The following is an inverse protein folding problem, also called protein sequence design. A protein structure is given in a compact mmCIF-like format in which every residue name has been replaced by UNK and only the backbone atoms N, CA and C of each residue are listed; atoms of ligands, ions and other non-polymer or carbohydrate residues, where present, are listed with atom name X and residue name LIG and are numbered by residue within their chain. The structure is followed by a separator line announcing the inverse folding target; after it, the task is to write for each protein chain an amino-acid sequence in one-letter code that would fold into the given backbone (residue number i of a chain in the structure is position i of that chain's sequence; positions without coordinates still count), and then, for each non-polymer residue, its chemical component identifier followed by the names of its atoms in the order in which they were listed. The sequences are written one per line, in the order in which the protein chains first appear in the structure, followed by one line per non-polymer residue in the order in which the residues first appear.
data_IF_108228313230
#
_entry.id   IF_108228313230
#
_cell.length_a   1.000
_cell.length_b   1.000
_cell.length_c   1.000
_cell.angle_alpha   90.00
_cell.angle_beta   90.00
_cell.angle_gamma   90.00
#
_symmetry.space_group_name_H-M   'P 1'
#
loop_
_entity.id
_entity.type
_entity.pdbx_description
1 polymer ?
#
# COMPACT_ATOMS: atom_id res chain seq x y z
N UNK A 1 12.01 13.67 -21.72
CA UNK A 1 11.72 12.64 -22.23
C UNK A 1 13.17 11.79 -21.99
N UNK A 2 13.12 10.74 -21.36
CA UNK A 2 14.10 9.39 -21.48
C UNK A 2 14.75 9.39 -22.54
N UNK A 3 16.37 9.88 -22.61
CA UNK A 3 16.91 9.65 -24.22
C UNK A 3 17.31 8.30 -24.63
N UNK A 4 17.10 6.99 -23.31
CA UNK A 4 17.33 5.45 -23.74
C UNK A 4 16.57 4.60 -23.69
N UNK A 5 14.90 5.02 -23.06
CA UNK A 5 14.03 3.85 -23.20
C UNK A 5 13.20 4.98 -23.50
N UNK A 6 12.30 4.66 -24.75
CA UNK A 6 11.37 5.62 -25.37
C UNK A 6 10.42 4.63 -25.97
N UNK A 7 8.74 4.54 -25.14
CA UNK A 7 8.06 3.26 -25.80
C UNK A 7 7.51 2.42 -24.67
N UNK A 8 6.58 1.63 -24.90
CA UNK A 8 5.85 0.96 -23.94
C UNK A 8 6.53 -0.59 -23.81
N UNK A 9 6.91 -0.86 -25.21
CA UNK A 9 7.78 -2.59 -25.22
C UNK A 9 9.35 -2.34 -24.10
N UNK A 10 9.43 -1.20 -23.74
CA UNK A 10 10.46 -1.01 -22.44
C UNK A 10 10.16 -1.35 -21.12
N UNK A 11 9.20 -0.61 -20.93
CA UNK A 11 8.19 -0.94 -19.61
C UNK A 11 7.62 -1.93 -19.61
N UNK A 12 7.02 -2.10 -20.72
CA UNK A 12 6.59 -4.34 -20.46
C UNK A 12 7.75 -4.76 -20.23
N UNK A 13 8.98 -5.10 -20.88
CA UNK A 13 9.97 -6.04 -20.55
C UNK A 13 10.57 -5.19 -19.20
N UNK A 14 10.67 -4.56 -18.82
CA UNK A 14 10.86 -4.12 -17.16
C UNK A 14 9.59 -4.71 -16.47
N UNK A 15 8.36 -4.61 -16.93
CA UNK A 15 7.51 -5.28 -16.22
C UNK A 15 8.09 -6.54 -15.94
N UNK A 16 7.68 -7.26 -17.39
CA UNK A 16 8.28 -9.13 -17.73
C UNK A 16 9.20 -9.67 -16.60
N UNK A 17 10.41 -8.53 -16.13
CA UNK A 17 12.04 -9.31 -15.32
C UNK A 17 11.02 -8.86 -14.32
N UNK A 18 10.21 -8.19 -13.73
CA UNK A 18 9.74 -7.68 -11.95
C UNK A 18 8.58 -8.68 -12.08
N UNK A 19 7.99 -8.88 -12.80
CA UNK A 19 6.72 -10.04 -13.11
C UNK A 19 7.39 -11.22 -12.43
N UNK A 20 8.17 -11.95 -13.42
CA UNK A 20 9.46 -13.13 -13.21
C UNK A 20 9.91 -13.16 -12.09
N UNK A 21 10.30 -12.40 -11.43
CA UNK A 21 11.34 -12.50 -9.97
C UNK A 21 10.18 -12.35 -8.81
N UNK A 22 9.01 -11.33 -9.13
CA UNK A 22 8.05 -11.61 -7.91
C UNK A 22 7.48 -13.15 -8.25
N UNK A 23 7.32 -13.71 -9.18
CA UNK A 23 6.53 -14.93 -9.68
C UNK A 23 7.81 -15.84 -8.51
N UNK A 24 8.85 -16.06 -9.14
CA UNK A 24 9.98 -16.82 -8.85
C UNK A 24 10.21 -16.90 -7.20
N UNK A 25 10.16 -15.77 -6.16
CA UNK A 25 9.70 -15.33 -5.30
C UNK A 25 9.00 -16.35 -4.29
N UNK A 26 7.56 -16.04 -4.94
CA UNK A 26 6.62 -16.20 -4.44
C UNK A 26 6.25 -18.11 -4.71
N UNK A 27 6.62 -18.48 -5.69
CA UNK A 27 6.93 -19.85 -6.14
C UNK A 27 7.70 -20.69 -5.18
N UNK A 28 9.30 -20.28 -4.76
CA UNK A 28 9.79 -20.45 -3.81
C UNK A 28 9.03 -20.37 -1.83
N UNK A 29 8.07 -19.85 -2.01
CA UNK A 29 7.33 -19.77 -0.54
C UNK A 29 7.58 -19.14 0.54
N UNK A 30 7.20 -18.77 1.39
CA UNK A 30 7.64 -17.77 2.25
C UNK A 30 8.71 -18.21 3.00
N UNK A 31 9.37 -18.90 3.72
CA UNK A 31 10.71 -19.61 3.92
C UNK A 31 11.77 -19.12 3.55
N UNK A 32 11.69 -20.19 1.79
CA UNK A 32 12.15 -20.49 1.28
C UNK A 32 12.38 -18.50 0.22
N UNK A 33 11.63 -17.76 -0.08
CA UNK A 33 11.43 -17.19 -0.93
C UNK A 33 11.35 -15.85 0.10
N UNK A 34 10.15 -15.92 -0.14
CA UNK A 34 9.46 -13.93 0.73
C UNK A 34 10.75 -13.82 2.00
N UNK A 35 10.71 -14.46 2.87
CA UNK A 35 11.29 -14.45 4.21
C UNK A 35 13.18 -14.02 3.50
N UNK A 36 13.72 -14.68 3.22
CA UNK A 36 15.30 -14.65 2.30
C UNK A 36 15.50 -13.26 1.91
N UNK A 37 14.40 -12.87 0.75
CA UNK A 37 14.67 -11.84 0.14
C UNK A 37 14.25 -10.75 1.02
N UNK A 38 12.90 -10.85 2.06
CA UNK A 38 12.99 -9.12 3.11
C UNK A 38 14.16 -9.18 4.04
N UNK A 39 14.96 -10.26 4.33
CA UNK A 39 16.00 -10.67 5.33
C UNK A 39 17.49 -9.69 4.72
N UNK A 40 17.10 -9.34 3.13
CA UNK A 40 18.16 -9.00 2.27
C UNK A 40 17.51 -7.18 2.09
N UNK A 41 16.68 -7.46 1.55
CA UNK A 41 16.10 -5.98 0.91
C UNK A 41 15.53 -5.40 2.04
N UNK A 42 14.96 -5.65 2.89
CA UNK A 42 14.76 -4.56 4.21
C UNK A 42 15.88 -3.90 4.55
N UNK A 43 16.81 -4.25 5.07
CA UNK A 43 18.54 -4.03 5.67
C UNK A 43 18.80 -3.16 4.53
N UNK A 44 19.17 -3.00 3.07
CA UNK A 44 19.67 -2.43 1.99
C UNK A 44 18.54 -1.07 2.00
N UNK A 45 17.33 -1.60 2.04
CA UNK A 45 16.58 -0.53 1.74
C UNK A 45 16.45 0.85 2.67
N UNK A 46 16.39 0.25 4.23
CA UNK A 46 16.69 1.40 5.19
C UNK A 46 17.62 2.19 4.78
N UNK A 47 19.23 1.06 4.31
CA UNK A 47 20.71 2.01 4.53
C UNK A 47 20.57 2.63 3.05
N UNK A 48 19.73 2.64 2.06
CA UNK A 48 19.76 3.81 0.87
C UNK A 48 18.84 4.78 1.35
N UNK A 49 17.76 4.63 2.40
CA UNK A 49 17.09 5.61 2.82
C UNK A 49 17.58 6.12 3.50
N UNK A 50 18.32 6.20 4.58
CA UNK A 50 19.39 6.81 5.35
C UNK A 50 19.90 7.79 4.81
N UNK A 51 20.90 7.43 3.81
CA UNK A 51 21.89 7.92 3.15
C UNK A 51 20.80 9.05 1.80
N UNK A 52 20.36 8.47 1.46
CA UNK A 52 19.63 9.44 0.33
C UNK A 52 18.64 10.62 1.75
N UNK A 53 18.11 10.29 2.94
CA UNK A 53 17.62 11.47 4.28
C UNK A 53 19.14 12.38 4.16
N UNK A 54 19.77 11.68 4.90
CA UNK A 54 21.19 12.62 5.24
C UNK A 54 21.55 13.29 3.73
N UNK A 55 21.56 12.76 2.55
CA UNK A 55 22.28 13.83 1.43
C UNK A 55 21.27 14.91 1.10
N UNK A 56 19.43 14.50 1.19
CA UNK A 56 18.87 15.67 1.39
C UNK A 56 19.01 16.70 2.58
N UNK A 57 19.31 16.56 3.44
CA UNK A 57 19.39 17.30 4.67
C UNK A 57 20.51 18.10 4.47
N UNK A 58 21.73 17.66 3.34
CA UNK A 58 22.94 18.40 3.23
C UNK A 58 22.74 19.29 2.23
N UNK A 59 21.54 19.46 1.96
CA UNK A 59 21.30 20.67 0.20
C UNK A 59 21.30 22.14 0.60
N UNK A 60 20.99 22.37 2.17
CA UNK A 60 21.06 23.81 2.57
C UNK A 60 19.92 24.60 1.57
N UNK A 61 20.38 25.84 1.12
CA UNK A 61 19.19 26.80 0.31
C UNK A 61 20.03 26.79 -1.11
N UNK A 62 19.25 25.52 -2.15
CA UNK A 62 19.99 25.38 -3.37
C UNK A 62 20.23 27.13 -4.14
N UNK A 63 18.59 27.31 -3.98
CA UNK A 63 18.73 28.69 -5.11
C UNK A 63 19.01 29.90 -4.12
N UNK A 64 19.95 30.67 -4.58
CA UNK A 64 20.26 31.98 -3.66
C UNK A 64 19.45 33.30 -3.76
N UNK A 65 18.55 33.03 -4.64
CA UNK A 65 17.81 34.00 -4.97
C UNK A 65 16.65 34.08 -3.82
N UNK A 66 15.97 32.68 -3.53
CA UNK A 66 14.79 32.28 -2.43
C UNK A 66 15.65 31.95 -1.41
N UNK A 67 16.35 31.83 -0.33
CA UNK A 67 17.04 31.70 0.94
C UNK A 67 16.11 31.09 1.58
N UNK A 68 14.74 31.54 1.66
CA UNK A 68 13.36 30.54 2.38
C UNK A 68 13.40 29.59 1.83
N UNK A 69 13.66 29.25 0.72
CA UNK A 69 13.86 27.90 -0.16
C UNK A 69 14.59 26.74 0.52
N UNK A 70 14.76 26.18 1.47
CA UNK A 70 15.59 25.92 2.35
C UNK A 70 15.20 23.93 2.73
N UNK A 71 16.00 23.30 2.82
CA UNK A 71 15.63 22.06 4.13
C UNK A 71 14.63 22.63 4.89
N UNK A 72 15.44 23.31 5.89
CA UNK A 72 14.30 23.30 6.89
C UNK A 72 13.45 23.94 7.24
N UNK A 73 12.67 24.82 6.01
CA UNK A 73 11.50 25.52 5.84
C UNK A 73 10.28 24.22 5.34
N UNK A 74 11.26 23.35 3.98
CA UNK A 74 10.93 22.60 3.82
C UNK A 74 10.57 21.22 4.72
N UNK A 75 11.30 20.67 6.02
CA UNK A 75 10.91 20.22 6.98
C UNK A 75 9.25 20.78 7.62
N UNK A 76 9.40 22.15 8.02
CA UNK A 76 8.77 23.14 8.74
C UNK A 76 7.16 22.95 7.43
N UNK A 77 7.04 23.12 6.29
CA UNK A 77 6.06 22.77 5.51
C UNK A 77 5.30 21.16 5.80
N UNK A 78 6.04 20.19 6.23
CA UNK A 78 5.75 18.82 6.80
C UNK A 78 4.99 18.86 8.08
N UNK A 79 5.83 19.35 9.06
CA UNK A 79 5.81 19.12 10.40
C UNK A 79 5.33 20.37 11.25
N UNK A 80 5.38 21.50 10.60
CA UNK A 80 4.23 22.62 11.52
C UNK A 80 2.75 22.41 11.34
N UNK A 81 2.23 22.14 12.88
CA UNK A 81 0.52 21.75 12.62
C UNK A 81 -0.23 22.89 11.94
N UNK A 82 -0.98 22.81 11.55
CA UNK A 82 -2.01 23.25 10.97
C UNK A 82 -3.45 23.05 11.80
N UNK A 83 -3.71 23.22 12.62
CA UNK A 83 -5.03 23.00 13.22
C UNK A 83 -6.53 23.45 12.45
N UNK A 84 -5.90 24.25 11.44
CA UNK A 84 -7.55 24.52 10.42
C UNK A 84 -7.86 23.60 10.27
N UNK A 85 -6.92 22.67 9.49
CA UNK A 85 -7.28 21.23 8.53
C UNK A 85 -7.95 20.46 9.56
N UNK A 86 -8.00 20.02 10.58
CA UNK A 86 -9.05 19.10 11.45
C UNK A 86 -10.28 19.19 10.72
N UNK A 87 -10.91 20.54 10.56
CA UNK A 87 -11.64 20.89 10.40
C UNK A 87 -12.69 20.36 8.96
N UNK A 88 -11.46 19.49 8.46
CA UNK A 88 -11.91 18.89 6.80
C UNK A 88 -12.00 17.72 6.98
N UNK A 89 -13.53 16.95 6.70
CA UNK A 89 -13.63 15.78 6.21
C UNK A 89 -12.31 15.25 5.63
N UNK A 90 -12.25 15.77 4.25
CA UNK A 90 -11.24 15.46 3.01
C UNK A 90 -9.84 14.92 3.75
N UNK A 91 -9.38 15.71 4.72
CA UNK A 91 -7.96 15.60 5.10
C UNK A 91 -8.14 14.37 6.23
N UNK A 92 -9.00 14.08 7.11
CA UNK A 92 -9.33 12.51 7.81
C UNK A 92 -9.58 11.87 6.97
N UNK A 93 -10.56 11.24 5.54
CA UNK A 93 -10.04 10.38 4.75
C UNK A 93 -9.37 10.27 4.19
N UNK A 94 -8.76 11.38 3.88
CA UNK A 94 -7.15 11.23 3.02
C UNK A 94 -5.95 10.33 3.97
N UNK A 95 -5.73 11.02 5.13
CA UNK A 95 -5.27 9.99 6.67
C UNK A 95 -5.67 8.84 7.00
N UNK A 96 -7.12 8.84 6.99
CA UNK A 96 -7.45 7.14 7.17
C UNK A 96 -6.66 6.04 6.03
N UNK A 97 -6.80 6.74 4.84
CA UNK A 97 -6.53 5.95 3.60
C UNK A 97 -5.28 5.69 3.54
N UNK A 98 -4.42 6.65 3.72
CA UNK A 98 -2.79 6.51 3.94
C UNK A 98 -2.05 5.40 5.14
N UNK A 99 -3.13 5.35 6.31
CA UNK A 99 -2.91 4.07 7.58
C UNK A 99 -2.87 2.86 6.94
N UNK A 100 -4.45 2.80 6.15
CA UNK A 100 -4.84 1.50 6.04
C UNK A 100 -3.76 0.97 4.90
N UNK A 101 -3.22 1.65 4.07
CA UNK A 101 -2.59 1.34 2.91
C UNK A 101 -0.94 1.31 3.23
N UNK A 102 -0.59 1.89 4.26
CA UNK A 102 0.97 1.39 4.70
C UNK A 102 1.28 0.61 5.77
N UNK A 103 0.11 0.50 6.55
CA UNK A 103 0.17 -0.69 7.42
C UNK A 103 -0.37 -2.22 6.92
N UNK A 104 -1.04 -1.81 5.86
CA UNK A 104 -1.33 -2.97 4.95
C UNK A 104 -2.56 -3.64 5.89
N UNK A 105 -3.80 -3.36 6.84
CA UNK A 105 -4.60 -3.50 7.39
C UNK A 105 -5.82 -3.05 6.04
N UNK A 106 -6.75 -4.31 6.39
CA UNK A 106 -7.96 -4.48 5.39
C UNK A 106 -8.32 -5.30 3.98
N UNK A 107 -6.53 -6.12 3.31
CA UNK A 107 -6.31 -6.47 2.57
C UNK A 107 -6.06 -7.84 3.11
N UNK A 108 -6.03 -8.48 3.92
CA UNK A 108 -5.71 -9.81 4.65
C UNK A 108 -4.15 -10.08 4.81
N UNK A 109 -3.84 -9.71 4.20
CA UNK A 109 -2.05 -9.84 4.11
C UNK A 109 -2.15 -10.02 5.53
N UNK A 110 -1.96 -9.42 6.65
CA UNK A 110 -1.60 -9.31 7.82
C UNK A 110 -2.04 -10.38 8.86
N UNK A 111 -3.08 -10.79 8.22
CA UNK A 111 -4.20 -12.14 8.83
C UNK A 111 -3.26 -13.23 8.03
N UNK A 112 -2.91 -13.81 6.84
CA UNK A 112 -1.83 -14.27 6.10
C UNK A 112 -0.86 -14.78 6.60
N UNK A 113 0.03 -13.41 7.09
CA UNK A 113 1.08 -13.73 7.62
C UNK A 113 1.26 -14.50 8.90
N UNK A 114 0.05 -13.79 10.11
CA UNK A 114 0.24 -14.34 11.12
C UNK A 114 -0.71 -15.39 11.13
N UNK A 115 -1.19 -16.27 10.09
CA UNK A 115 -1.40 -17.55 10.43
C UNK A 115 -0.76 -18.43 9.85
N UNK A 116 0.58 -18.52 9.58
CA UNK A 116 2.01 -19.32 9.76
C UNK A 116 2.52 -19.33 11.05
N UNK A 117 2.12 -18.38 11.62
CA UNK A 117 2.79 -18.35 13.11
C UNK A 117 2.17 -19.82 14.00
N UNK A 118 3.14 -19.61 14.94
CA UNK A 118 2.54 -20.96 16.03
C UNK A 118 1.32 -19.93 17.27
N UNK A 119 0.76 -21.22 17.71
CA UNK A 119 -0.30 -20.52 18.50
C UNK A 119 0.59 -19.57 19.70
N UNK A 120 1.59 -20.10 19.86
CA UNK A 120 2.12 -19.72 21.32
C UNK A 120 3.48 -18.58 21.05
N UNK A 121 3.29 -18.08 19.92
CA UNK A 121 4.18 -17.01 19.35
C UNK A 121 3.47 -15.02 19.46
N UNK A 122 4.18 -14.27 19.75
CA UNK A 122 3.95 -13.26 20.20
C UNK A 122 3.61 -12.60 18.99
N UNK A 123 2.24 -11.95 19.30
CA UNK A 123 1.68 -11.16 18.01
C UNK A 123 1.81 -9.80 18.52
N UNK A 124 1.86 -9.23 19.72
CA UNK A 124 1.62 -8.19 20.17
C UNK A 124 2.43 -7.04 20.31
N UNK A 125 4.33 -7.25 20.56
CA UNK A 125 5.18 -6.99 20.60
C UNK A 125 5.48 -7.28 18.99
N UNK A 126 5.83 -8.33 18.49
CA UNK A 126 6.04 -8.72 16.72
C UNK A 126 4.90 -7.48 16.27
N UNK A 127 3.94 -7.09 16.71
CA UNK A 127 2.80 -6.03 15.81
C UNK A 127 3.52 -4.49 15.61
N UNK A 128 3.26 -4.42 17.02
CA UNK A 128 3.73 -2.86 17.32
C UNK A 128 5.02 -2.59 16.74
N UNK A 129 6.22 -3.45 16.69
CA UNK A 129 7.54 -3.67 16.56
C UNK A 129 7.54 -3.11 14.78
N UNK A 130 6.51 -4.15 14.44
CA UNK A 130 6.74 -3.98 12.71
C UNK A 130 5.77 -2.72 12.56
N UNK A 131 4.94 -2.14 12.48
CA UNK A 131 3.87 -1.04 12.68
C UNK A 131 4.63 0.32 12.88
N UNK A 132 5.25 0.54 14.08
CA UNK A 132 6.67 1.23 14.57
C UNK A 132 7.81 1.54 13.49
N UNK A 133 8.57 0.26 12.70
CA UNK A 133 9.50 0.54 12.11
C UNK A 133 8.84 0.68 10.75
N UNK A 134 7.70 0.49 10.33
CA UNK A 134 7.28 1.03 9.07
C UNK A 134 6.45 2.45 9.09
N UNK A 135 6.16 3.22 10.24
CA UNK A 135 5.86 4.28 10.06
C UNK A 135 7.02 4.87 10.61
N UNK A 136 8.28 4.77 11.61
CA UNK A 136 9.82 5.32 11.42
C UNK A 136 10.12 5.67 9.70
N UNK A 137 10.11 4.36 9.26
CA UNK A 137 10.49 4.51 7.79
C UNK A 137 9.63 5.98 6.86
N UNK A 138 8.05 5.82 6.78
CA UNK A 138 7.27 6.54 6.33
C UNK A 138 7.43 7.82 6.56
N UNK A 139 7.44 8.17 7.37
CA UNK A 139 7.28 9.32 8.34
C UNK A 139 8.74 10.26 8.31
N UNK A 140 10.01 9.30 9.04
CA UNK A 140 11.27 9.82 9.34
C UNK A 140 11.86 10.07 7.67
N UNK A 141 12.30 8.86 7.34
CA UNK A 141 12.83 8.79 6.20
C UNK A 141 12.14 8.95 4.75
N UNK A 142 11.16 8.42 4.23
CA UNK A 142 10.65 8.98 3.52
C UNK A 142 10.28 10.69 2.93
N UNK A 143 9.39 10.76 4.13
CA UNK A 143 9.01 12.33 4.24
C UNK A 143 10.07 13.54 4.25
N UNK A 144 11.22 12.81 4.73
CA UNK A 144 12.75 14.02 4.82
C UNK A 144 12.99 14.00 3.75
N UNK A 145 13.01 12.80 2.90
CA UNK A 145 13.41 13.01 1.25
C UNK A 145 13.16 14.24 0.45
N UNK A 146 11.28 13.51 -0.11
CA UNK A 146 11.16 14.01 -1.23
C UNK A 146 10.36 15.52 -0.93
N UNK A 147 10.32 15.58 0.42
CA UNK A 147 9.14 16.90 0.64
C UNK A 147 10.09 17.87 0.58
N UNK A 148 10.98 18.13 1.83
CA UNK A 148 12.64 18.73 1.93
C UNK A 148 12.99 19.06 0.80
N UNK A 149 13.45 17.95 -0.52
CA UNK A 149 14.25 18.40 -1.36
C UNK A 149 13.05 18.94 -2.73
N UNK A 150 11.91 18.83 -2.40
CA UNK A 150 10.84 19.19 -3.64
C UNK A 150 10.82 21.07 -3.26
N UNK A 151 10.79 21.20 -1.95
CA UNK A 151 10.53 22.47 -1.29
C UNK A 151 11.91 23.22 -1.71
N UNK A 152 12.82 22.77 -1.21
CA UNK A 152 14.43 23.37 -1.51
C UNK A 152 14.41 23.29 -2.58
N UNK A 153 14.50 22.97 -3.75
CA UNK A 153 14.31 23.12 -5.49
C UNK A 153 13.37 23.90 -6.16
N UNK A 154 11.80 23.75 -6.04
CA UNK A 154 11.15 24.43 -6.58
C UNK A 154 10.27 25.04 -5.68
N UNK A 155 10.37 25.26 -4.53
CA UNK A 155 9.37 26.19 -3.70
C UNK A 155 8.35 25.28 -3.10
N UNK A 156 7.15 26.51 -2.12
CA UNK A 156 6.64 25.89 -1.39
C UNK A 156 4.90 25.67 -2.68
N UNK A 157 5.01 26.83 -3.57
CA UNK A 157 3.79 26.89 -5.03
C UNK A 157 3.87 25.94 -5.68
N UNK A 158 5.25 25.35 -5.97
CA UNK A 158 5.62 24.52 -7.48
C UNK A 158 5.02 22.63 -6.33
N UNK A 159 5.42 22.53 -5.40
CA UNK A 159 5.74 21.25 -4.55
C UNK A 159 4.03 20.93 -5.01
N UNK A 160 3.06 21.75 -4.49
CA UNK A 160 1.23 21.68 -3.92
C UNK A 160 0.51 21.26 -5.93
N UNK A 161 1.26 22.05 -6.52
CA UNK A 161 0.85 21.91 -7.91
C UNK A 161 1.59 20.59 -8.54
N UNK A 162 3.00 20.29 -8.08
CA UNK A 162 3.31 18.81 -8.50
C UNK A 162 2.89 17.82 -7.98
N UNK A 163 2.22 17.68 -6.56
CA UNK A 163 1.77 16.98 -6.04
C UNK A 163 0.27 16.54 -6.20
N UNK A 164 -0.52 17.92 -7.18
CA UNK A 164 -1.36 17.18 -7.06
C UNK A 164 -1.83 16.53 -8.84
N UNK A 165 -0.64 16.87 -9.50
CA UNK A 165 -0.80 16.88 -10.59
C UNK A 165 -0.25 15.12 -11.33
N UNK A 166 0.04 14.71 -10.32
CA UNK A 166 -0.23 13.22 -10.94
C UNK A 166 0.57 12.04 -9.44
N UNK A 167 -0.17 11.22 -8.97
CA UNK A 167 0.85 10.05 -7.82
C UNK A 167 1.81 9.85 -8.13
N UNK A 168 2.61 9.65 -9.73
CA UNK A 168 4.46 9.30 -9.41
C UNK A 168 4.95 10.48 -9.93
N UNK A 169 4.36 11.43 -9.95
CA UNK A 169 5.34 13.07 -10.42
C UNK A 169 6.32 12.95 -9.60
N UNK A 170 5.94 13.09 -8.38
CA UNK A 170 7.07 13.49 -6.67
C UNK A 170 8.41 12.07 -7.02
N UNK A 171 7.91 11.39 -7.29
CA UNK A 171 8.92 10.20 -7.29
C UNK A 171 9.78 9.69 -8.89
N UNK A 172 9.09 9.95 -9.61
CA UNK A 172 9.43 9.40 -11.10
C UNK A 172 9.95 10.85 -11.85
N UNK A 173 9.78 11.97 -11.60
CA UNK A 173 9.73 13.64 -12.18
C UNK A 173 10.29 14.24 -11.46
N UNK A 174 10.08 14.57 -10.38
CA UNK A 174 10.58 15.71 -9.32
C UNK A 174 12.13 15.14 -8.77
N UNK A 175 11.90 13.73 -8.18
CA UNK A 175 13.01 13.29 -7.39
C UNK A 175 14.64 13.52 -8.99
N UNK A 176 14.10 13.02 -9.70
CA UNK A 176 15.10 12.64 -10.70
C UNK A 176 15.65 14.15 -11.36
N UNK A 177 14.65 14.84 -11.36
CA UNK A 177 15.34 16.48 -11.66
C UNK A 177 15.97 17.14 -10.67
N UNK A 178 16.00 17.01 -9.96
CA UNK A 178 16.45 17.07 -8.53
C UNK A 178 18.14 17.12 -8.91
N UNK A 179 18.43 15.72 -8.69
CA UNK A 179 19.25 14.90 -8.75
C UNK A 179 20.36 15.43 -10.22
N UNK A 180 19.82 15.54 -11.03
CA UNK A 180 20.31 16.41 -12.66
C UNK A 180 21.32 17.43 -11.65
N UNK A 181 20.85 18.50 -11.02
CA UNK A 181 21.48 19.40 -10.10
C UNK A 181 22.32 19.59 -8.97
N UNK A 182 22.66 18.19 -8.64
CA UNK A 182 23.64 18.13 -7.33
C UNK A 182 24.78 16.78 -7.83
N UNK A 183 26.01 16.97 -7.32
CA UNK A 183 27.01 16.51 -7.59
C UNK A 183 26.86 15.30 -6.75
N UNK A 184 27.09 14.25 -7.57
CA UNK A 184 27.20 13.06 -7.40
C UNK A 184 25.82 12.63 -7.84
N UNK A 185 24.91 13.16 -8.66
CA UNK A 185 23.52 13.05 -8.51
C UNK A 185 23.01 11.57 -9.50
N UNK A 186 23.59 11.07 -10.42
CA UNK A 186 23.43 9.73 -10.97
C UNK A 186 23.49 8.83 -9.81
N UNK A 187 24.37 8.82 -8.67
CA UNK A 187 24.11 7.77 -7.26
C UNK A 187 23.33 7.44 -6.83
N UNK A 188 22.61 9.09 -6.13
CA UNK A 188 21.24 9.30 -5.26
C UNK A 188 20.37 8.51 -6.47
N UNK A 189 20.03 8.99 -8.03
CA UNK A 189 18.93 8.85 -8.07
C UNK A 189 19.39 7.15 -8.69
N UNK A 190 20.22 6.21 -8.85
CA UNK A 190 19.70 4.49 -8.86
C UNK A 190 19.96 4.39 -7.65
N UNK A 191 20.20 4.81 -6.43
CA UNK A 191 19.87 4.73 -4.83
C UNK A 191 18.13 4.83 -4.87
N UNK A 192 17.67 5.91 -4.83
CA UNK A 192 16.36 6.09 -5.14
C UNK A 192 15.54 4.94 -5.85
N UNK A 193 15.67 5.02 -7.25
CA UNK A 193 15.45 3.67 -7.83
C UNK A 193 15.24 2.84 -7.28
N UNK A 194 16.67 2.26 -6.85
CA UNK A 194 16.53 0.84 -6.28
C UNK A 194 16.20 0.72 -4.70
N UNK A 195 16.16 1.42 -4.21
CA UNK A 195 14.98 1.84 -2.78
C UNK A 195 13.57 2.14 -3.32
N UNK A 196 13.05 2.48 -4.35
CA UNK A 196 11.59 2.23 -4.82
C UNK A 196 11.15 0.78 -5.66
N UNK A 197 12.60 0.40 -6.26
CA UNK A 197 12.05 -0.86 -6.56
C UNK A 197 12.36 -1.99 -5.40
N UNK A 198 12.98 -2.16 -4.54
CA UNK A 198 13.32 -2.79 -3.52
C UNK A 198 11.74 -2.82 -2.00
N UNK A 199 11.36 -1.59 -1.91
CA UNK A 199 10.03 -1.40 -1.42
C UNK A 199 8.74 -2.03 -1.88
N UNK A 200 8.74 -1.65 -3.37
CA UNK A 200 7.80 -2.37 -4.53
C UNK A 200 7.89 -3.79 -4.24
N UNK A 201 8.95 -4.03 -4.77
CA UNK A 201 8.87 -6.01 -4.63
C UNK A 201 8.46 -6.84 -3.37
N UNK A 202 9.15 -6.00 -2.65
CA UNK A 202 8.97 -6.77 -1.25
C UNK A 202 7.54 -6.67 -0.69
N UNK A 203 6.75 -5.45 -0.80
CA UNK A 203 5.13 -5.35 -1.02
C UNK A 203 4.49 -6.41 -2.20
N UNK A 204 5.06 -6.11 -3.64
CA UNK A 204 4.24 -7.15 -4.26
C UNK A 204 4.06 -8.68 -4.17
N UNK A 205 5.10 -8.97 -3.26
CA UNK A 205 5.24 -11.28 -2.97
C UNK A 205 4.36 -10.79 -1.85
N UNK A 206 4.15 -9.77 -0.97
CA UNK A 206 3.45 -9.91 0.25
C UNK A 206 1.93 -10.18 -0.06
N UNK A 207 1.55 -9.15 -1.17
CA UNK A 207 0.04 -8.97 -1.29
C UNK A 207 -0.53 -9.91 -2.28
N UNK A 208 0.66 -10.96 -2.93
CA UNK A 208 0.28 -12.33 -3.20
C UNK A 208 0.08 -13.44 -2.43
N UNK A 209 0.06 -13.07 -1.13
CA UNK A 209 0.05 -14.12 -0.22
C UNK A 209 -1.46 -14.73 0.22
N UNK A 210 -2.09 -13.80 0.51
CA UNK A 210 -3.51 -14.00 0.65
C UNK A 210 -4.15 -14.82 -0.50
N UNK A 211 -3.72 -14.92 -1.89
CA UNK A 211 -4.52 -15.36 -2.76
C UNK A 211 -4.09 -17.06 -2.85
N UNK A 212 -2.73 -16.89 -2.75
CA UNK A 212 -1.84 -18.14 -2.90
C UNK A 212 -2.50 -18.82 -1.48
N UNK A 213 -2.35 -18.91 -0.43
CA UNK A 213 -2.77 -19.03 0.74
C UNK A 213 -4.05 -19.71 0.66
N UNK A 214 -5.17 -19.00 -0.18
CA UNK A 214 -6.88 -19.11 -0.39
C UNK A 214 -6.51 -20.59 -0.78
N UNK A 215 -5.81 -20.56 -1.85
CA UNK A 215 -5.83 -21.86 -3.66
C UNK A 215 -5.76 -23.12 -2.76
N UNK A 216 -4.30 -22.90 -1.22
CA UNK A 216 -3.63 -24.20 -0.52
C UNK A 216 -4.52 -24.26 0.15
N UNK A 217 -5.32 -24.15 1.52
CA UNK A 217 -5.98 -23.93 2.59
C UNK A 217 -7.42 -24.18 1.66
N UNK A 218 -8.10 -23.89 0.89
CA UNK A 218 -9.38 -24.12 0.54
C UNK A 218 -9.59 -25.03 -0.60
N UNK A 219 -8.58 -25.21 -1.39
CA UNK A 219 -8.62 -26.06 -2.29
C UNK A 219 -7.82 -27.36 -2.18
N UNK A 220 -6.56 -27.58 -1.73
CA UNK A 220 -5.59 -28.40 -1.03
C UNK A 220 -4.98 -28.93 -2.27
N UNK A 221 -4.98 -27.45 -2.89
CA UNK A 221 -3.92 -27.58 -4.18
C UNK A 221 -2.30 -27.20 -4.05
N UNK A 222 -1.20 -27.91 -4.23
CA UNK A 222 -0.06 -27.88 -3.60
C UNK A 222 0.59 -26.17 -4.13
N UNK A 223 1.46 -25.63 -3.27
CA UNK A 223 2.02 -24.84 -3.33
C UNK A 223 2.49 -23.99 -4.54
N UNK A 224 3.09 -24.80 -4.98
CA UNK A 224 3.71 -24.49 -6.55
C UNK A 224 2.86 -24.61 -7.36
N UNK A 225 1.29 -25.16 -7.36
CA UNK A 225 0.46 -24.98 -8.56
C UNK A 225 -0.22 -23.70 -7.79
N UNK A 226 -0.88 -23.22 -6.98
CA UNK A 226 -1.42 -22.31 -6.48
C UNK A 226 -0.49 -21.01 -7.03
N UNK A 227 1.21 -20.61 -6.78
CA UNK A 227 1.33 -19.55 -7.31
C UNK A 227 1.47 -19.97 -8.73
N UNK A 228 1.30 -20.75 -9.49
CA UNK A 228 1.47 -20.76 -10.84
C UNK A 228 0.31 -20.25 -11.62
N UNK A 229 -0.81 -21.02 -10.83
CA UNK A 229 -2.28 -20.20 -10.77
C UNK A 229 -2.34 -18.80 -10.68
N UNK A 230 -1.99 -18.48 -9.37
CA UNK A 230 -2.12 -16.76 -9.34
C UNK A 230 -0.72 -16.15 -10.15
N UNK A 231 0.21 -16.96 -10.74
CA UNK A 231 0.47 -15.87 -11.31
C UNK A 231 0.01 -15.72 -12.74
N UNK A 232 -0.38 -16.55 -13.33
CA UNK A 232 -1.30 -16.41 -14.80
C UNK A 232 -2.34 -15.30 -14.65
N UNK A 233 -3.41 -15.96 -13.69
CA UNK A 233 -4.35 -14.82 -13.68
C UNK A 233 -3.52 -13.58 -13.23
N UNK A 234 -3.06 -13.12 -12.01
CA UNK A 234 -2.23 -11.60 -12.00
C UNK A 234 -1.68 -11.11 -13.35
N UNK A 235 -0.92 -11.74 -14.26
CA UNK A 235 -0.71 -11.44 -15.75
C UNK A 235 -1.75 -10.89 -16.36
N UNK A 236 -2.44 -11.70 -16.40
CA UNK A 236 -3.94 -11.15 -17.32
C UNK A 236 -4.18 -10.05 -16.54
N UNK A 237 -4.80 -10.06 -15.22
CA UNK A 237 -4.88 -8.71 -14.67
C UNK A 237 -4.14 -7.46 -14.42
N UNK A 238 -3.27 -7.58 -15.45
CA UNK A 238 -2.06 -6.54 -14.89
C UNK A 238 -2.08 -5.86 -16.70
N UNK A 239 -2.83 -6.57 -17.49
CA UNK A 239 -2.97 -5.88 -18.86
C UNK A 239 -3.20 -4.49 -18.80
N UNK A 240 -4.65 -4.71 -18.16
CA UNK A 240 -5.53 -3.22 -18.67
C UNK A 240 -4.61 -1.79 -17.41
N UNK A 241 -4.04 -2.17 -16.41
CA UNK A 241 -2.59 -1.65 -15.64
C UNK A 241 -1.84 -0.74 -16.79
N UNK A 242 -1.46 -1.72 -17.59
CA UNK A 242 -0.14 -1.09 -18.60
C UNK A 242 -1.12 -0.56 -19.39
N UNK A 243 -1.52 -1.23 -20.10
CA UNK A 243 -2.10 -0.44 -21.51
C UNK A 243 -3.00 0.66 -21.48
N UNK A 244 -3.82 0.53 -20.29
CA UNK A 244 -4.79 2.10 -20.09
C UNK A 244 -4.44 2.94 -18.89
N UNK A 245 -3.11 2.83 -18.58
CA UNK A 245 -2.60 3.33 -18.03
C UNK A 245 -2.77 5.19 -18.20
N UNK A 246 -3.21 5.85 -19.38
CA UNK A 246 -3.09 7.21 -19.48
C UNK A 246 -5.03 8.12 -19.50
N UNK A 247 -5.84 6.42 -19.32
CA UNK A 247 -7.27 6.42 -19.64
C UNK A 247 -7.88 6.11 -17.95
N UNK A 248 -6.50 6.12 -16.84
CA UNK A 248 -6.98 6.31 -15.46
C UNK A 248 -7.63 4.50 -15.30
N UNK A 249 -6.46 3.53 -15.43
CA UNK A 249 -7.01 2.16 -14.91
C UNK A 249 -6.38 1.81 -13.40
N UNK A 250 -4.82 2.48 -13.29
CA UNK A 250 -4.72 2.24 -12.02
C UNK A 250 -5.27 2.87 -11.47
N UNK A 251 -5.76 4.25 -11.65
CA UNK A 251 -6.30 5.47 -10.62
C UNK A 251 -8.14 4.06 -9.83
N UNK A 252 -8.91 3.97 -10.99
CA UNK A 252 -9.57 3.12 -10.57
C UNK A 252 -9.54 1.61 -9.73
N UNK A 253 -8.47 1.01 -10.38
CA UNK A 253 -7.84 -0.52 -9.49
C UNK A 253 -7.30 0.17 -7.89
N UNK A 254 -6.58 1.29 -8.53
CA UNK A 254 -5.87 1.77 -6.41
C UNK A 254 -7.36 2.64 -5.83
N UNK A 255 -8.37 3.63 -6.30
CA UNK A 255 -9.38 3.48 -5.87
C UNK A 255 -10.60 2.87 -5.39
N UNK A 256 -10.49 1.34 -5.77
CA UNK A 256 -11.37 0.51 -5.56
C UNK A 256 -10.83 -0.53 -4.57
N UNK A 257 -9.36 -0.69 -4.93
CA UNK A 257 -9.17 -2.03 -4.28
C UNK A 257 -7.96 -1.72 -3.17
N UNK A 258 -7.55 -0.79 -3.30
CA UNK A 258 -6.32 0.32 -2.25
C UNK A 258 -6.88 1.13 -1.37
N UNK A 259 -8.29 1.98 -1.85
CA UNK A 259 -8.69 3.01 -0.88
C UNK A 259 -9.93 2.70 -0.33
N UNK A 260 -10.81 2.41 -0.81
CA UNK A 260 -12.03 2.08 -0.77
C UNK A 260 -12.25 1.07 0.14
N UNK A 261 -12.16 -0.25 -0.87
CA UNK A 261 -12.47 -1.57 -0.23
C UNK A 261 -11.63 -2.10 0.85
N UNK A 262 -9.86 -1.12 0.82
CA UNK A 262 -9.70 -1.35 2.33
C UNK A 262 -10.22 -1.14 3.45
N UNK A 263 -11.15 0.11 3.73
CA UNK A 263 -11.68 0.95 4.73
C UNK A 263 -12.95 0.06 4.63
N UNK A 264 -14.03 -0.52 3.96
CA UNK A 264 -14.35 -1.26 4.08
C UNK A 264 -14.55 -2.73 4.81
N UNK A 265 -13.55 -3.66 4.17
CA UNK A 265 -13.47 -4.66 4.38
C UNK A 265 -12.84 -4.29 5.97
N UNK A 266 -11.83 -3.53 6.39
CA UNK A 266 -11.05 -3.57 8.04
C UNK A 266 -12.55 -2.95 8.64
N UNK A 267 -13.49 -2.26 7.91
CA UNK A 267 -14.56 -1.88 9.18
C UNK A 267 -15.91 -3.73 8.92
N UNK A 268 -15.51 -4.46 8.08
CA UNK A 268 -16.31 -5.94 8.79
C UNK A 268 -15.42 -6.53 9.29
N UNK A 269 -13.84 -6.79 9.38
CA UNK A 269 -13.07 -7.23 9.87
C UNK A 269 -13.45 -6.90 11.44
N UNK A 270 -13.38 -5.76 11.72
CA UNK A 270 -13.28 -5.44 13.37
C UNK A 270 -14.56 -5.67 13.68
N UNK A 271 -15.70 -5.46 12.96
CA UNK A 271 -17.21 -6.10 13.51
C UNK A 271 -16.83 -7.40 13.86
N UNK A 272 -16.71 -8.40 12.62
CA UNK A 272 -16.72 -9.93 12.94
C UNK A 272 -15.05 -10.14 14.61
N UNK A 273 -14.39 -8.91 14.43
CA UNK A 273 -13.52 -9.47 15.87
C UNK A 273 -14.00 -9.05 17.16
N UNK A 274 -14.28 -8.08 17.17
CA UNK A 274 -14.94 -7.38 18.40
C UNK A 274 -16.10 -7.39 18.57
N UNK A 275 -17.14 -7.47 18.07
CA UNK A 275 -18.63 -7.70 18.19
C UNK A 275 -19.29 -9.22 17.83
N UNK A 276 -18.65 -9.82 16.88
CA UNK A 276 -19.40 -11.05 16.42
C UNK A 276 -18.97 -12.10 16.95
N UNK A 277 -17.26 -11.88 17.12
CA UNK A 277 -16.44 -13.10 17.89
C UNK A 277 -16.20 -12.94 19.26
N UNK A 278 -16.63 -11.93 19.77
CA UNK A 278 -16.86 -10.71 21.12
C UNK A 278 -15.73 -9.80 21.96
N UNK A 279 -15.59 -9.20 22.18
CA UNK A 279 -14.33 -8.64 22.56
C UNK A 279 -14.06 -9.08 23.36
N UNK A 280 -14.36 -10.11 24.05
CA UNK A 280 -13.59 -10.60 25.41
C UNK A 280 -12.98 -11.98 25.22
N UNK A 281 -13.81 -12.51 24.29
CA UNK A 281 -12.54 -13.48 23.40
C UNK A 281 -11.29 -12.86 22.59
N UNK A 282 -11.68 -12.00 21.78
CA UNK A 282 -10.73 -11.22 21.03
C UNK A 282 -9.57 -10.97 21.90
N UNK A 283 -10.12 -10.12 23.19
CA UNK A 283 -8.54 -9.71 23.34
C UNK A 283 -8.56 -10.78 24.76
N UNK A 284 -8.89 -12.09 24.69
CA UNK A 284 -7.87 -13.08 25.52
C UNK A 284 -7.04 -13.93 23.88
N UNK A 285 -7.53 -13.61 22.81
CA UNK A 285 -7.00 -13.90 21.63
C UNK A 285 -5.73 -13.49 21.43
N UNK A 286 -5.37 -12.48 21.17
CA UNK A 286 -4.53 -11.14 21.41
C UNK A 286 -3.15 -11.20 22.58
N UNK A 287 -3.77 -11.72 23.34
CA UNK A 287 -2.79 -12.10 24.61
C UNK A 287 -2.18 -12.94 25.13
N UNK A 288 -2.67 -14.42 24.36
CA UNK A 288 -2.15 -15.89 23.87
C UNK A 288 -0.69 -15.69 23.93
N UNK A 289 -0.09 -16.36 24.02
CA UNK A 289 1.75 -15.96 23.83
C UNK A 289 2.02 -15.01 23.94
N UNK A 290 1.72 -13.52 24.38
CA UNK A 290 1.66 -12.09 23.79
C UNK A 290 3.18 -11.73 24.77
N UNK A 291 4.51 -11.50 24.53
CA UNK A 291 5.28 -11.36 25.39
C UNK A 291 4.90 -9.83 26.18
N UNK A 292 4.47 -8.93 25.84
CA UNK A 292 3.20 -7.72 26.08
C UNK A 292 2.21 -7.67 26.18
N UNK A 293 1.44 -6.79 26.90
CA UNK A 293 0.32 -6.45 27.24
C UNK A 293 -0.48 -5.38 26.48
N UNK A 294 -1.49 -5.19 26.02
CA UNK A 294 -1.84 -3.99 25.27
C UNK A 294 -2.51 -3.22 26.19
N UNK A 295 -2.35 -2.15 26.22
CA UNK A 295 -2.97 -1.43 27.43
C UNK A 295 -4.86 -1.74 27.21
N UNK A 296 -5.46 -1.26 28.49
CA UNK A 296 -6.85 -1.74 28.86
C UNK A 296 -7.23 -0.67 28.03
N UNK A 297 -7.04 0.49 27.42
CA UNK A 297 -8.02 1.12 26.74
C UNK A 297 -7.97 1.18 25.37
N UNK A 298 -7.58 -0.19 24.90
CA UNK A 298 -7.64 -0.30 23.30
C UNK A 298 -8.22 -1.58 23.49
N UNK A 299 -9.18 -1.52 24.44
CA UNK A 299 -10.13 -2.85 24.36
C UNK A 299 -11.27 -1.96 23.95
N UNK A 300 -11.54 -0.38 24.70
CA UNK A 300 -12.68 0.48 24.53
C UNK A 300 -12.20 1.09 23.09
N UNK A 301 -11.28 1.14 22.51
CA UNK A 301 -10.95 1.75 21.13
C UNK A 301 -11.60 0.50 19.87
N UNK A 302 -10.99 -0.45 20.12
CA UNK A 302 -11.06 -1.42 19.22
C UNK A 302 -12.36 -1.79 19.32
N UNK A 303 -13.46 -1.63 20.39
CA UNK A 303 -14.74 -2.04 20.33
C UNK A 303 -15.71 -1.21 19.90
N UNK A 304 -15.29 0.22 19.95
CA UNK A 304 -16.32 1.15 20.15
C UNK A 304 -15.72 2.58 19.26
N UNK A 305 -14.11 2.56 19.38
CA UNK A 305 -14.06 4.15 18.94
C UNK A 305 -13.66 3.70 17.22
N UNK A 306 -12.87 2.20 16.98
CA UNK A 306 -12.93 1.72 15.68
C UNK A 306 -13.84 1.78 14.56
N UNK A 307 -14.91 0.83 15.27
CA UNK A 307 -16.33 0.38 14.30
C UNK A 307 -16.49 2.26 13.54
N UNK A 308 -16.84 2.90 14.95
CA UNK A 308 -18.13 4.52 14.83
C UNK A 308 -17.02 5.09 14.35
N UNK A 309 -15.95 4.92 13.53
CA UNK A 309 -14.88 6.31 13.21
C UNK A 309 -14.78 5.68 11.84
N UNK A 310 -14.89 4.28 11.91
CA UNK A 310 -15.12 3.89 9.87
C UNK A 310 -16.52 3.97 9.43
N UNK A 311 -17.56 4.19 10.47
CA UNK A 311 -18.78 4.21 9.65
C UNK A 311 -18.80 5.70 9.52
N UNK A 312 -18.08 6.54 10.10
CA UNK A 312 -18.63 8.08 9.45
C UNK A 312 -17.66 8.34 8.67
N UNK A 313 -16.48 7.43 8.76
CA UNK A 313 -15.47 7.86 7.24
C UNK A 313 -16.39 7.12 5.33
N UNK A 314 -16.99 5.78 5.79
CA UNK A 314 -17.77 5.85 4.99
C UNK A 314 -18.93 6.02 4.35
N UNK A 315 -19.84 6.57 5.73
CA UNK A 315 -21.16 7.24 5.79
C UNK A 315 -20.99 8.77 4.97
N UNK A 316 -19.68 9.65 5.55
CA UNK A 316 -19.63 10.64 4.37
C UNK A 316 -19.27 10.80 3.57
N UNK A 317 -18.00 9.63 3.21
CA UNK A 317 -17.98 9.72 1.74
C UNK A 317 -18.95 9.23 0.60
N UNK A 318 -19.72 8.00 1.16
CA UNK A 318 -20.75 7.91 0.73
C UNK A 318 -21.97 8.93 0.36
N UNK A 319 -22.05 10.30 1.75
CA UNK A 319 -22.60 11.18 1.21
C UNK A 319 -22.20 12.19 0.14
N UNK A 320 -20.87 12.36 0.60
CA UNK A 320 -20.22 14.03 -0.15
C UNK A 320 -19.91 13.16 -1.88
N UNK A 321 -19.63 11.98 -1.91
CA UNK A 321 -18.77 11.72 -3.30
C UNK A 321 -19.12 10.18 -4.08
N UNK A 322 -19.86 9.53 -3.09
CA UNK A 322 -20.16 8.05 -3.43
C UNK A 322 -20.85 8.03 -4.74
N UNK A 323 -22.27 8.90 -5.32
CA UNK A 323 -22.74 9.23 -6.34
C UNK A 323 -22.10 10.00 -7.54
N UNK A 324 -21.45 11.30 -7.52
CA UNK A 324 -20.33 11.47 -8.25
C UNK A 324 -19.44 10.43 -8.80
N UNK A 325 -18.72 9.86 -7.86
CA UNK A 325 -18.16 8.29 -8.48
C UNK A 325 -18.11 7.85 -9.28
N UNK A 326 -19.52 7.17 -8.46
CA UNK A 326 -20.25 6.31 -9.30
C UNK A 326 -20.87 6.85 -10.77
N UNK A 327 -21.21 7.50 -10.92
CA UNK A 327 -21.69 8.28 -12.37
C UNK A 327 -20.40 8.81 -13.00
N UNK A 328 -18.94 8.69 -12.88
CA UNK A 328 -18.30 8.92 -12.90
C UNK A 328 -18.17 10.87 -13.83
N UNK A 329 -18.51 11.44 -12.99
CA UNK A 329 -19.19 12.26 -12.82
C UNK A 329 -17.18 13.32 -12.49
N UNK A 330 -17.07 13.90 -13.36
CA UNK A 330 -15.66 14.87 -14.01
C UNK A 330 -14.63 13.97 -14.78
N UNK A 331 -15.07 12.35 -15.50
CA UNK A 331 -14.18 11.64 -16.31
C UNK A 331 -14.36 12.43 -17.37
N UNK A 332 -13.02 12.49 -18.22
CA UNK A 332 -12.99 12.76 -19.41
C UNK A 332 -14.08 11.93 -20.30
N UNK A 333 -15.07 11.80 -21.25
CA UNK A 333 -15.93 11.41 -22.07
C UNK A 333 -14.98 9.76 -23.00
N UNK A 334 -14.08 10.42 -23.41
CA UNK A 334 -12.87 9.35 -23.89
C UNK A 334 -12.26 8.17 -22.62
N UNK A 335 -12.15 8.70 -22.14
CA UNK A 335 -11.81 7.46 -20.70
C UNK A 335 -13.30 6.57 -19.96
N UNK A 336 -14.24 7.26 -20.13
CA UNK A 336 -15.29 6.45 -19.65
C UNK A 336 -15.50 4.80 -19.82
N UNK A 337 -15.26 4.46 -21.31
CA UNK A 337 -15.26 2.99 -21.78
C UNK A 337 -14.42 2.39 -21.04
N UNK A 338 -13.06 2.70 -20.81
CA UNK A 338 -12.13 1.98 -20.18
C UNK A 338 -11.93 1.98 -18.48
N UNK A 339 -12.19 3.17 -17.91
CA UNK A 339 -13.02 2.97 -16.33
C UNK A 339 -13.98 2.13 -16.28
N UNK A 340 -15.55 1.90 -16.91
CA UNK A 340 -15.78 1.26 -17.39
C UNK A 340 -15.87 -0.32 -17.35
N UNK A 341 -14.81 -0.51 -17.85
CA UNK A 341 -14.01 -1.69 -18.05
C UNK A 341 -13.59 -2.18 -17.45
N UNK A 342 -12.73 -1.73 -16.55
CA UNK A 342 -12.12 -2.05 -14.99
C UNK A 342 -13.24 -1.87 -14.20
N UNK A 343 -13.99 -1.22 -13.97
CA UNK A 343 -15.31 -1.63 -13.03
C UNK A 343 -15.67 -3.03 -13.16
N UNK A 344 -16.20 -3.20 -14.24
CA UNK A 344 -16.90 -4.38 -14.98
C UNK A 344 -15.65 -5.79 -14.62
N UNK A 345 -14.57 -5.41 -14.84
CA UNK A 345 -13.10 -6.28 -14.70
C UNK A 345 -12.99 -6.77 -12.76
N UNK A 346 -13.44 -5.56 -12.09
CA UNK A 346 -13.74 -5.41 -10.76
C UNK A 346 -14.57 -6.32 -10.55
N UNK A 347 -15.74 -6.15 -10.55
CA UNK A 347 -17.18 -6.82 -10.27
C UNK A 347 -16.75 -8.27 -10.56
N UNK A 348 -16.12 -8.61 -11.35
CA UNK A 348 -15.74 -10.15 -11.93
C UNK A 348 -15.06 -10.77 -11.31
N UNK A 349 -13.83 -10.23 -11.10
CA UNK A 349 -13.05 -10.73 -10.01
C UNK A 349 -13.64 -11.15 -8.41
N UNK A 350 -14.95 -9.93 -8.21
CA UNK A 350 -15.48 -9.84 -6.56
C UNK A 350 -16.48 -11.18 -6.94
N UNK A 351 -17.14 -11.39 -7.85
CA UNK A 351 -18.04 -12.29 -7.98
C UNK A 351 -17.34 -13.53 -8.26
N UNK A 352 -16.38 -13.72 -8.86
CA UNK A 352 -15.73 -15.27 -9.19
C UNK A 352 -15.02 -15.44 -7.57
N UNK A 353 -14.35 -14.48 -7.20
CA UNK A 353 -14.31 -14.91 -5.17
C UNK A 353 -15.03 -15.75 -4.42
N UNK A 354 -16.18 -14.69 -4.78
CA UNK A 354 -17.39 -15.14 -3.73
C UNK A 354 -18.19 -16.49 -4.14
N UNK A 355 -17.82 -16.93 -5.66
CA UNK A 355 -18.39 -18.32 -6.11
C UNK A 355 -17.54 -19.37 -5.46
N UNK A 356 -16.11 -18.94 -5.69
CA UNK A 356 -14.69 -19.59 -4.82
C UNK A 356 -14.83 -20.15 -3.48
N UNK A 357 -15.04 -19.30 -2.57
CA UNK A 357 -15.51 -19.50 -1.44
C UNK A 357 -16.72 -20.27 -1.38
N UNK A 358 -17.60 -19.66 -1.82
CA UNK A 358 -19.12 -20.90 -1.58
C UNK A 358 -18.66 -22.21 -1.96
N UNK A 359 -18.32 -22.24 -3.01
CA UNK A 359 -17.75 -23.52 -3.49
C UNK A 359 -16.55 -24.30 -2.59
N UNK A 360 -15.81 -23.86 -1.74
CA UNK A 360 -14.98 -23.83 -0.73
C UNK A 360 -15.96 -24.60 0.32
N UNK A 361 -16.79 -23.48 1.14
CA UNK A 361 -17.55 -23.72 1.67
C UNK A 361 -18.34 -25.28 1.91
N UNK A 362 -18.87 -24.89 0.89
CA UNK A 362 -19.99 -26.58 0.58
C UNK A 362 -18.78 -28.02 0.56
N UNK A 363 -17.76 -27.24 -0.06
CA UNK A 363 -16.60 -28.36 0.25
C UNK A 363 -16.10 -28.86 2.00
N UNK A 364 -16.15 -27.70 2.72
CA UNK A 364 -15.85 -28.32 3.76
C UNK A 364 -17.45 -28.65 4.69
N UNK A 365 -18.40 -28.69 4.46
CA UNK A 365 -19.23 -29.38 5.15
C UNK A 365 -18.82 -30.58 5.08
N UNK A 366 -18.96 -31.35 6.40
CA UNK A 366 -18.16 -32.69 6.90
C UNK A 366 -19.47 -33.09 5.91
N UNK A 367 -19.61 -34.58 5.19
CA UNK A 367 -20.65 -35.61 4.74
C UNK A 367 -21.38 -35.77 6.29
N UNK A 368 -21.94 -35.61 6.76
CA UNK A 368 -23.09 -35.92 8.07
C UNK A 368 -23.14 -37.25 7.17
N UNK A 369 -22.50 -38.25 7.78
CA UNK A 369 -22.72 -39.47 7.68
C UNK A 369 -24.57 -39.94 7.98
N UNK A 370 -25.01 -39.62 6.66
CA UNK A 370 -26.20 -40.63 6.76
C UNK A 370 -25.98 -41.66 7.16
#
# INVERSE_FOLDING_TARGET
KNNFFSGIQYAYIFFLITFCLNMFVIYKGISGGIEKLCKIALPALFVFAIILAIRVLTFGSPDPLNPGWNIVNGLGFLWNPDFSALKSAKVWLAAAGQIFFTLSVGIGVILTYASYLKKTDDVVLSGITSVSANEFVEVILGSSIIIPAAFAFFGPSEIQTIAKSGAFNLSFVTMPLIFEKISLGAIFGCMWFLLLFLAGITSSISLAQPAVAFLEDEFNISKKKAAIIFGIVCFMLCQPAIFFLKNGAVNELDFWGGTFCLVLFATVETILFGWIFGIEKAWEEIHHGAEMRVPKIYKFIIKYITPLFLFLILGFWLYQEGMPVILMKGANPGDKPYILGIRIMLLGIFLSLAIFVKIAWQKRKPSVKK
#
